data_IF_895833247619
#
_entry.id   IF_895833247619
#
_cell.length_a   1.000
_cell.length_b   1.000
_cell.length_c   1.000
_cell.angle_alpha   90.00
_cell.angle_beta   90.00
_cell.angle_gamma   90.00
#
_symmetry.space_group_name_H-M   'P 1'
#
loop_
_entity.id
_entity.type
_entity.pdbx_description
1 polymer ?
#
# COMPACT_ATOMS: atom_id res chain seq x y z
N UNK A 1 -14.39 -16.64 -1.33
CA UNK A 1 -13.72 -15.10 -1.60
C UNK A 1 -12.55 -15.87 -2.86
N UNK A 2 -12.75 -14.18 -3.66
CA UNK A 2 -11.96 -14.31 -4.70
C UNK A 2 -10.42 -13.60 -4.44
N UNK A 3 -9.02 -13.55 -4.73
CA UNK A 3 -8.27 -12.84 -4.68
C UNK A 3 -7.56 -12.98 -6.20
N UNK A 4 -6.76 -11.50 -6.25
CA UNK A 4 -6.04 -11.35 -7.28
C UNK A 4 -4.55 -10.46 -7.00
N UNK A 5 -3.74 -11.63 -7.77
CA UNK A 5 -2.60 -11.70 -7.95
C UNK A 5 -1.64 -10.42 -9.04
N UNK A 6 -1.48 -9.48 -8.69
CA UNK A 6 -0.38 -8.57 -9.42
C UNK A 6 0.69 -8.48 -9.33
N UNK A 7 1.17 -8.74 -10.31
CA UNK A 7 2.92 -8.23 -10.35
C UNK A 7 3.99 -7.30 -10.98
N UNK A 8 4.48 -6.20 -9.96
CA UNK A 8 5.15 -4.82 -10.38
C UNK A 8 7.05 -5.33 -10.56
N UNK A 9 7.41 -4.86 -11.05
CA UNK A 9 9.08 -4.34 -11.40
C UNK A 9 9.68 -3.58 -10.58
N UNK A 10 10.77 -3.79 -9.76
CA UNK A 10 11.05 -3.45 -8.46
C UNK A 10 11.76 -1.58 -9.14
N UNK A 11 11.72 -1.70 -10.32
CA UNK A 11 12.11 -0.09 -11.38
C UNK A 11 10.92 0.59 -11.35
N UNK A 12 9.81 -0.11 -11.51
CA UNK A 12 8.43 0.53 -11.06
C UNK A 12 8.34 1.08 -9.98
N UNK A 13 8.87 1.13 -8.61
CA UNK A 13 9.11 1.80 -7.96
C UNK A 13 10.52 2.92 -7.21
N UNK A 14 11.34 2.56 -8.04
CA UNK A 14 12.38 3.37 -8.61
C UNK A 14 12.13 4.33 -9.45
N UNK A 15 11.58 4.54 -10.31
CA UNK A 15 11.23 5.54 -10.80
C UNK A 15 10.04 6.51 -10.53
N UNK A 16 8.93 5.51 -10.02
CA UNK A 16 7.85 6.57 -10.06
C UNK A 16 6.95 5.69 -8.83
N UNK A 17 7.33 5.31 -7.92
CA UNK A 17 6.24 5.42 -6.67
C UNK A 17 5.22 5.81 -6.26
N UNK A 18 5.10 6.66 -6.62
CA UNK A 18 3.31 7.40 -6.88
C UNK A 18 2.59 7.02 -7.87
N UNK A 19 3.11 7.00 -8.97
CA UNK A 19 2.38 5.84 -10.11
C UNK A 19 1.94 4.66 -9.41
N UNK A 20 3.04 3.92 -8.59
CA UNK A 20 2.60 2.26 -8.18
C UNK A 20 1.75 2.33 -7.42
N UNK A 21 1.34 3.56 -6.15
CA UNK A 21 0.21 3.61 -5.45
C UNK A 21 -1.21 3.77 -6.04
N UNK A 22 -0.87 5.30 -7.00
CA UNK A 22 -2.23 5.14 -8.40
C UNK A 22 -2.86 4.11 -8.75
N UNK A 23 -1.58 3.23 -9.31
CA UNK A 23 -1.87 1.55 -9.89
C UNK A 23 -2.31 1.03 -8.54
N UNK A 24 -2.24 0.59 -7.08
CA UNK A 24 -2.79 0.25 -6.15
C UNK A 24 -3.97 0.87 -6.12
N UNK A 25 -4.51 2.14 -5.93
CA UNK A 25 -5.79 2.90 -5.60
C UNK A 25 -6.80 2.28 -6.84
N UNK A 26 -6.56 2.38 -8.09
CA UNK A 26 -7.09 2.07 -9.07
C UNK A 26 -7.93 0.60 -9.38
N UNK A 27 -6.72 -0.17 -9.05
CA UNK A 27 -7.14 -1.88 -9.22
C UNK A 27 -8.17 -2.05 -7.80
N UNK A 28 -8.09 -1.11 -6.90
CA UNK A 28 -8.74 -1.70 -5.53
C UNK A 28 -10.01 -0.84 -5.30
N UNK A 29 -10.16 0.18 -6.06
CA UNK A 29 -11.22 1.23 -7.16
C UNK A 29 -12.32 0.40 -8.29
N UNK A 30 -11.53 -0.88 -8.76
CA UNK A 30 -12.12 -0.57 -10.52
C UNK A 30 -13.54 -2.23 -10.03
N UNK A 31 -14.46 -1.81 -10.41
CA UNK A 31 -15.72 -2.50 -10.70
C UNK A 31 -16.68 -1.94 -9.60
N UNK A 32 -17.68 -3.18 -9.66
CA UNK A 32 -18.80 -3.13 -8.49
C UNK A 32 -18.11 -3.98 -6.47
N UNK A 33 -17.09 -4.05 -6.81
CA UNK A 33 -16.40 -5.10 -5.95
C UNK A 33 -14.95 -4.31 -5.72
N UNK A 34 -15.21 -3.82 -4.50
CA UNK A 34 -13.89 -3.52 -3.45
C UNK A 34 -13.13 -4.45 -3.12
N UNK A 35 -11.78 -4.14 -3.92
CA UNK A 35 -10.72 -4.96 -3.37
C UNK A 35 -9.81 -4.05 -2.46
N UNK A 36 -9.20 -4.80 -1.72
CA UNK A 36 -7.90 -4.04 -0.66
C UNK A 36 -7.09 -5.09 -0.87
N UNK A 37 -5.96 -4.74 -0.47
CA UNK A 37 -4.26 -5.34 -0.36
C UNK A 37 -4.13 -6.23 0.89
N UNK A 38 -3.75 -7.66 1.04
CA UNK A 38 -3.85 -8.32 2.39
C UNK A 38 -2.55 -8.18 2.10
N UNK A 39 -1.56 -8.66 1.44
CA UNK A 39 -0.53 -8.72 0.77
C UNK A 39 0.96 -8.35 0.40
N UNK A 40 1.88 -8.05 0.78
CA UNK A 40 3.17 -7.60 -0.38
C UNK A 40 3.99 -8.61 -0.24
N UNK A 41 4.63 -8.82 -1.25
CA UNK A 41 6.22 -9.71 -1.13
C UNK A 41 6.98 -9.59 -1.70
N UNK A 42 8.26 -9.27 -1.86
CA UNK A 42 9.24 -8.80 -2.46
C UNK A 42 9.96 -10.48 -2.92
N UNK A 43 10.24 -10.72 -3.76
CA UNK A 43 11.39 -11.77 -4.66
C UNK A 43 12.10 -10.82 -5.80
N UNK A 44 13.10 -10.88 -5.69
CA UNK A 44 14.47 -10.37 -6.13
C UNK A 44 13.99 -8.70 -7.30
N UNK A 45 13.73 -9.00 -8.46
CA UNK A 45 13.23 -7.70 -9.05
C UNK A 45 11.73 -7.50 -9.05
N UNK A 46 11.16 -8.21 -8.39
CA UNK A 46 9.76 -8.22 -8.38
C UNK A 46 9.17 -8.34 -7.29
N UNK A 47 7.98 -7.70 -7.12
CA UNK A 47 7.02 -7.30 -5.92
C UNK A 47 5.60 -7.78 -6.39
N UNK A 48 5.32 -8.69 -5.68
CA UNK A 48 4.02 -8.89 -5.85
C UNK A 48 2.88 -8.78 -5.12
N UNK A 49 1.86 -8.00 -4.92
CA UNK A 49 0.71 -7.74 -4.23
C UNK A 49 -0.25 -8.62 -4.13
N UNK A 50 -0.94 -8.87 -3.53
CA UNK A 50 -2.62 -9.81 -3.20
C UNK A 50 -3.23 -8.98 -2.73
N UNK A 51 -4.34 -8.82 -3.54
CA UNK A 51 -5.91 -8.16 -3.51
C UNK A 51 -6.57 -9.32 -3.09
N UNK A 52 -7.29 -8.91 -1.66
CA UNK A 52 -8.47 -9.63 -1.70
C UNK A 52 -10.03 -9.07 -1.47
N UNK A 53 -11.07 -9.63 -1.99
CA UNK A 53 -12.53 -8.63 -1.96
C UNK A 53 -12.51 -8.04 -0.54
N UNK A 54 -12.81 -6.50 -0.37
CA UNK A 54 -13.37 -6.10 0.94
C UNK A 54 -14.86 -6.27 1.27
N UNK A 55 -15.56 -6.66 2.10
CA UNK A 55 -17.04 -7.06 2.12
C UNK A 55 -17.74 -5.39 2.96
N UNK A 56 -16.64 -5.13 3.61
CA UNK A 56 -16.94 -4.07 4.66
C UNK A 56 -17.45 -2.25 3.83
N UNK A 57 -17.32 -2.33 3.11
CA UNK A 57 -17.65 -1.04 1.97
C UNK A 57 -16.96 0.00 2.21
N UNK A 58 -15.63 0.01 3.46
CA UNK A 58 -15.11 0.85 3.09
C UNK A 58 -13.92 1.40 1.87
N UNK A 59 -13.38 2.18 1.54
CA UNK A 59 -12.96 2.36 0.64
C UNK A 59 -11.32 2.96 1.24
N UNK A 60 -10.43 2.11 0.95
CA UNK A 60 -8.98 2.44 1.18
C UNK A 60 -8.10 3.05 0.17
N UNK A 61 -7.38 4.22 0.59
CA UNK A 61 -6.23 4.57 -0.16
C UNK A 61 -4.92 4.32 -0.25
N UNK A 62 -4.19 3.86 -0.66
CA UNK A 62 -3.06 3.14 -0.49
C UNK A 62 -1.72 4.57 -1.33
N UNK A 63 -0.56 4.71 -0.33
CA UNK A 63 0.22 5.73 -0.58
C UNK A 63 1.67 4.61 -0.26
N UNK A 64 2.86 5.06 -1.17
CA UNK A 64 4.16 4.49 -1.23
C UNK A 64 5.12 5.44 -0.61
N UNK A 65 5.62 5.31 0.27
CA UNK A 65 6.56 6.51 0.27
C UNK A 65 7.95 6.05 1.34
N UNK A 66 8.98 7.29 1.00
CA UNK A 66 10.21 6.35 1.71
C UNK A 66 10.21 6.29 3.41
N UNK A 67 10.58 4.87 3.86
CA UNK A 67 10.65 4.89 4.82
C UNK A 67 11.58 5.18 5.59
N UNK A 68 12.25 6.26 6.79
CA UNK A 68 13.44 6.74 7.18
C UNK A 68 13.76 5.85 8.39
N UNK A 69 13.45 4.78 8.50
CA UNK A 69 13.86 4.28 9.57
C UNK A 69 14.83 3.27 8.96
N UNK A 70 16.77 2.67 9.76
CA UNK A 70 17.31 1.92 9.53
C UNK A 70 17.13 0.79 10.16
N UNK A 71 17.41 1.25 11.65
CA UNK A 71 17.33 0.42 12.72
C UNK A 71 15.42 -0.49 12.93
N UNK A 72 15.78 -1.38 13.36
CA UNK A 72 14.38 -2.10 13.96
C UNK A 72 13.81 -1.04 14.71
N UNK A 73 14.41 -0.45 15.49
CA UNK A 73 13.61 0.45 16.51
C UNK A 73 13.11 2.07 16.02
N UNK A 74 13.90 2.43 15.01
CA UNK A 74 13.55 3.34 13.94
C UNK A 74 12.40 3.11 13.30
N UNK A 75 12.21 1.54 12.94
CA UNK A 75 11.25 1.19 12.12
C UNK A 75 9.95 0.98 12.76
N UNK A 76 10.17 0.58 14.07
CA UNK A 76 8.94 0.56 14.98
C UNK A 76 8.59 1.47 15.11
N UNK A 77 9.10 2.88 15.65
CA UNK A 77 8.55 3.93 15.82
C UNK A 77 8.10 4.77 14.58
N UNK A 78 8.75 4.76 13.39
CA UNK A 78 8.17 5.04 12.12
C UNK A 78 6.40 4.42 11.95
N UNK A 79 6.77 3.13 12.44
CA UNK A 79 5.01 2.43 11.88
C UNK A 79 4.01 2.66 12.86
N UNK A 80 4.67 2.82 14.29
CA UNK A 80 3.82 3.65 15.53
C UNK A 80 3.42 4.71 15.12
N UNK A 81 4.11 5.78 14.62
CA UNK A 81 3.79 7.12 14.37
C UNK A 81 3.01 7.44 13.06
N UNK A 82 2.89 6.17 12.19
CA UNK A 82 2.16 6.41 11.07
C UNK A 82 0.47 6.41 11.69
N UNK A 83 0.94 5.37 12.33
CA UNK A 83 -0.84 4.28 13.13
C UNK A 83 -1.06 5.69 13.71
N UNK A 84 -0.89 6.16 15.02
CA UNK A 84 -0.75 7.17 15.14
C UNK A 84 -1.53 8.46 14.01
N UNK A 85 -1.36 8.51 13.08
CA UNK A 85 -1.79 9.49 11.97
C UNK A 85 -3.10 8.68 10.93
N UNK A 86 -3.60 7.98 11.65
CA UNK A 86 -4.70 6.69 10.89
C UNK A 86 -4.11 5.92 9.59
N UNK A 87 -2.79 5.96 9.90
CA UNK A 87 -2.34 4.89 8.72
C UNK A 87 -2.05 3.50 9.19
N UNK A 88 -2.12 2.60 8.20
CA UNK A 88 -1.30 1.39 8.12
C UNK A 88 -0.62 0.72 7.72
N UNK A 89 0.53 0.12 7.85
CA UNK A 89 1.74 -0.46 7.14
C UNK A 89 1.32 -1.71 6.37
N UNK A 90 1.00 -2.28 5.22
CA UNK A 90 0.89 -3.00 4.70
C UNK A 90 2.28 -3.82 4.34
N UNK A 91 3.39 -2.96 4.06
CA UNK A 91 4.72 -3.95 3.72
C UNK A 91 5.51 -2.93 3.41
N UNK A 92 7.17 -3.43 3.21
CA UNK A 92 8.09 -2.73 3.19
C UNK A 92 8.81 -3.22 1.66
N UNK A 93 9.10 -2.52 1.07
CA UNK A 93 9.95 -3.08 -0.33
C UNK A 93 10.93 -2.22 -0.70
N UNK A 94 12.30 -3.04 -0.69
CA UNK A 94 13.57 -2.85 -0.22
C UNK A 94 13.95 -2.41 -2.11
N UNK A 95 14.35 -0.87 -1.92
CA UNK A 95 14.77 -0.40 -3.32
C UNK A 95 16.77 0.18 -3.09
N UNK A 96 17.61 -0.21 -3.72
CA UNK A 96 19.12 0.60 -3.34
C UNK A 96 18.96 1.09 -2.32
N UNK A 97 18.85 -0.26 -1.74
CA UNK A 97 19.29 0.17 -0.03
C UNK A 97 18.25 0.97 0.55
N UNK A 98 17.30 1.38 0.10
CA UNK A 98 16.36 2.70 0.69
C UNK A 98 14.95 1.53 0.62
N UNK A 99 14.54 1.60 2.43
CA UNK A 99 13.00 0.92 2.26
C UNK A 99 11.97 1.76 1.95
N UNK A 100 10.54 1.72 0.97
CA UNK A 100 9.61 1.70 0.84
C UNK A 100 8.31 1.36 1.60
N UNK A 101 8.32 2.13 2.38
CA UNK A 101 6.84 1.69 3.17
C UNK A 101 5.67 2.16 1.98
N UNK A 102 4.75 0.87 1.61
CA UNK A 102 3.44 0.96 1.35
C UNK A 102 2.15 0.64 2.60
N UNK A 103 1.41 2.00 2.29
CA UNK A 103 1.03 2.63 3.92
C UNK A 103 -0.81 2.76 3.11
N UNK A 104 -1.83 2.14 3.83
CA UNK A 104 -2.96 2.48 3.87
C UNK A 104 -3.81 3.63 4.88
N UNK A 105 -4.86 3.73 4.39
CA UNK A 105 -6.19 4.80 5.32
C UNK A 105 -7.21 4.26 4.75
N UNK A 106 -8.23 4.49 5.81
CA UNK A 106 -9.23 4.37 5.09
C UNK A 106 -9.11 5.73 4.38
N UNK A 107 -10.97 6.31 3.72
CA UNK A 107 -10.89 7.52 3.17
C UNK A 107 -12.49 7.56 3.35
N UNK A 108 -12.69 9.00 4.43
CA UNK A 108 -13.92 9.28 4.93
C UNK A 108 -14.87 9.11 3.70
N UNK A 109 -16.18 8.62 3.67
CA UNK A 109 -17.11 8.69 2.88
C UNK A 109 -17.31 10.06 2.32
N UNK A 110 -17.30 10.50 0.99
CA UNK A 110 -17.79 11.61 1.17
C UNK A 110 -19.27 12.23 1.34
N UNK A 111 -18.81 12.94 2.37
CA UNK A 111 -20.36 13.66 2.65
C UNK A 111 -21.13 14.16 1.40
N UNK A 112 -21.76 14.19 0.60
CA UNK A 112 -22.59 14.75 -0.33
C UNK A 112 -22.80 16.30 0.63
N UNK A 113 -22.47 17.18 0.19
CA UNK A 113 -22.36 18.71 0.26
C UNK A 113 -23.39 18.97 -0.25
N UNK A 114 -25.19 18.51 0.02
CA UNK A 114 -26.03 19.28 -0.60
C UNK A 114 -26.09 20.52 -1.24
#
# INVERSE_FOLDING_TARGET
MSYRVVQYHINDFILDYDSVADSFNSACRRDHRHYRISGICQAQDKVVVVFDEDYDGKIWEYVVKPFPGETPEEIAGEVHARWQGKFATRGLVQVEGQALGVFEHAVAPRTHLD
#
